data_IF_121817359412
#
_entry.id   IF_121817359412
#
_cell.length_a   1.000
_cell.length_b   1.000
_cell.length_c   1.000
_cell.angle_alpha   90.00
_cell.angle_beta   90.00
_cell.angle_gamma   90.00
#
_symmetry.space_group_name_H-M   'P 1'
#
loop_
_entity.id
_entity.type
_entity.pdbx_description
1 polymer ?
#
# COMPACT_ATOMS: atom_id res chain seq x y z
N UNK A 1 -11.48 -14.61 -7.34
CA UNK A 1 -10.38 -12.76 -7.74
C UNK A 1 -9.06 -13.29 -7.96
N UNK A 2 -8.55 -12.79 -9.04
CA UNK A 2 -7.10 -12.14 -9.37
C UNK A 2 -6.21 -11.93 -8.24
N UNK A 3 -4.95 -12.40 -7.74
CA UNK A 3 -4.17 -12.29 -7.40
C UNK A 3 -3.60 -11.12 -7.03
N UNK A 4 -2.96 -10.30 -8.15
CA UNK A 4 -2.84 -9.29 -7.91
C UNK A 4 -4.02 -7.77 -7.74
N UNK A 5 -5.16 -8.41 -7.65
CA UNK A 5 -6.47 -7.83 -7.27
C UNK A 5 -6.33 -7.50 -5.83
N UNK A 6 -5.84 -8.64 -4.80
CA UNK A 6 -5.81 -8.81 -3.68
C UNK A 6 -4.29 -8.53 -2.51
N UNK A 7 -3.15 -9.05 -3.33
CA UNK A 7 -1.97 -8.85 -2.78
C UNK A 7 -1.58 -7.60 -3.44
N UNK A 8 -1.56 -7.23 -4.42
CA UNK A 8 -0.72 -5.87 -5.00
C UNK A 8 0.01 -6.45 -5.52
N UNK A 9 1.17 -7.67 -5.36
CA UNK A 9 2.50 -8.55 -5.65
C UNK A 9 2.12 -9.26 -7.16
N UNK A 10 2.86 -9.03 -7.59
CA UNK A 10 2.71 -10.46 -8.85
C UNK A 10 3.56 -11.85 -7.99
N UNK A 11 3.17 -13.07 -8.32
CA UNK A 11 3.69 -13.91 -7.40
C UNK A 11 5.64 -14.19 -7.64
N UNK A 12 5.84 -13.78 -8.50
CA UNK A 12 7.45 -13.63 -8.98
C UNK A 12 7.83 -12.59 -7.46
N UNK A 13 7.32 -11.75 -7.30
CA UNK A 13 7.87 -10.61 -6.43
C UNK A 13 7.58 -10.61 -5.22
N UNK A 14 6.65 -11.80 -4.95
CA UNK A 14 6.06 -12.11 -3.88
C UNK A 14 7.10 -13.16 -3.06
N UNK A 15 7.67 -13.89 -4.24
CA UNK A 15 8.66 -15.10 -3.93
C UNK A 15 10.14 -14.51 -4.18
N UNK A 16 10.08 -13.53 -4.33
CA UNK A 16 11.56 -12.16 -3.98
C UNK A 16 11.54 -11.76 -2.89
N UNK A 17 10.49 -11.05 -2.66
CA UNK A 17 10.22 -10.62 -1.14
C UNK A 17 10.58 -11.60 0.09
N UNK A 18 9.95 -13.14 -0.07
CA UNK A 18 10.21 -14.26 0.74
C UNK A 18 11.47 -14.48 1.09
N UNK A 19 12.38 -14.60 -0.11
CA UNK A 19 13.64 -14.72 -0.40
C UNK A 19 14.63 -13.66 0.97
N UNK A 20 13.90 -12.59 0.28
CA UNK A 20 14.74 -11.37 1.17
C UNK A 20 14.46 -11.09 2.61
N UNK A 21 13.39 -11.84 2.57
CA UNK A 21 12.67 -11.98 4.39
C UNK A 21 13.10 -13.23 5.32
N UNK A 22 13.29 -14.24 4.77
CA UNK A 22 14.03 -15.12 4.93
C UNK A 22 15.17 -15.44 5.76
N UNK A 23 15.95 -14.93 5.87
CA UNK A 23 17.52 -14.28 6.15
C UNK A 23 16.95 -13.67 7.68
N UNK A 24 15.84 -13.20 7.49
CA UNK A 24 15.91 -12.27 9.21
C UNK A 24 15.63 -13.55 10.33
N UNK A 25 16.20 -13.35 11.37
CA UNK A 25 16.23 -14.17 12.43
C UNK A 25 14.35 -14.45 13.23
N UNK A 26 13.89 -13.73 13.00
CA UNK A 26 12.45 -13.34 13.34
C UNK A 26 11.35 -14.78 12.38
N UNK A 27 11.98 -15.34 11.38
CA UNK A 27 11.21 -16.52 10.67
C UNK A 27 12.15 -17.85 11.27
N UNK A 28 13.53 -17.63 11.85
CA UNK A 28 13.93 -18.75 12.42
C UNK A 28 12.97 -19.36 13.60
N UNK A 29 13.27 -21.01 13.62
CA UNK A 29 12.08 -21.60 14.93
C UNK A 29 12.94 -22.15 15.33
N UNK A 30 13.63 -22.38 16.66
CA UNK A 30 14.31 -23.81 17.12
C UNK A 30 15.90 -23.63 16.52
N UNK A 31 16.13 -23.05 15.50
CA UNK A 31 17.58 -22.91 14.62
C UNK A 31 17.12 -23.80 14.10
N UNK A 32 16.02 -23.54 13.67
CA UNK A 32 15.52 -24.38 12.23
C UNK A 32 15.40 -23.88 10.93
N UNK A 33 16.02 -23.61 9.98
CA UNK A 33 15.72 -22.92 8.79
C UNK A 33 13.86 -22.94 8.53
N UNK A 34 13.18 -21.61 8.31
CA UNK A 34 11.53 -21.59 8.22
C UNK A 34 11.90 -21.77 6.85
N UNK A 35 10.63 -23.28 5.95
CA UNK A 35 10.47 -23.30 5.08
C UNK A 35 10.10 -22.07 3.81
N UNK A 36 10.24 -21.93 2.79
CA UNK A 36 9.84 -20.74 1.69
C UNK A 36 8.46 -20.88 1.21
N UNK A 37 8.01 -21.86 1.56
CA UNK A 37 6.62 -21.68 1.39
C UNK A 37 5.63 -21.31 2.35
N UNK A 38 6.23 -21.49 4.10
CA UNK A 38 5.54 -21.10 4.90
C UNK A 38 5.95 -19.42 4.77
N UNK A 39 7.05 -19.03 4.95
CA UNK A 39 7.13 -17.88 4.67
C UNK A 39 5.80 -16.59 3.66
N UNK A 40 6.25 -17.70 2.53
CA UNK A 40 5.01 -17.10 1.15
C UNK A 40 3.63 -16.97 1.78
N UNK A 41 3.51 -18.39 2.61
CA UNK A 41 1.67 -18.34 3.39
C UNK A 41 1.83 -17.05 3.87
N UNK A 42 2.40 -17.04 5.38
CA UNK A 42 2.36 -15.83 5.85
C UNK A 42 2.74 -14.33 5.65
N UNK A 43 3.76 -14.32 4.54
CA UNK A 43 3.70 -12.55 4.08
C UNK A 43 2.18 -12.47 3.03
N UNK A 44 1.36 -14.02 2.47
CA UNK A 44 0.27 -13.55 1.51
C UNK A 44 -0.68 -12.78 2.93
N UNK A 45 -0.95 -13.83 3.81
CA UNK A 45 -2.21 -13.16 4.94
C UNK A 45 -1.68 -12.15 5.37
N UNK A 46 -0.49 -11.55 5.71
CA UNK A 46 -0.06 -9.94 6.01
C UNK A 46 -0.21 -9.12 4.97
N UNK A 47 -0.11 -9.37 3.92
CA UNK A 47 -0.44 -8.54 2.66
C UNK A 47 -2.02 -8.33 2.42
N UNK A 48 -2.26 -9.34 2.30
CA UNK A 48 -4.10 -9.23 2.46
C UNK A 48 -4.74 -8.46 3.42
N UNK A 49 -4.34 -8.91 4.83
CA UNK A 49 -5.07 -8.19 6.21
C UNK A 49 -4.30 -6.96 6.27
N UNK A 50 -3.34 -6.38 5.31
CA UNK A 50 -2.90 -4.48 5.32
C UNK A 50 -3.67 -4.01 3.91
N UNK A 51 -3.53 -4.87 2.95
CA UNK A 51 -3.94 -4.10 1.71
C UNK A 51 -5.57 -3.96 1.95
N UNK A 52 -6.39 -4.99 2.72
CA UNK A 52 -7.88 -4.60 2.49
C UNK A 52 -8.22 -3.74 4.27
N UNK A 53 -9.13 -2.51 3.91
CA UNK A 53 -9.95 -2.02 4.90
C UNK A 53 -11.14 -2.38 5.68
N UNK A 54 -11.32 -2.19 6.66
CA UNK A 54 -12.55 -2.58 7.26
C UNK A 54 -13.21 -4.26 7.56
N UNK A 55 -11.93 -4.77 7.24
CA UNK A 55 -12.17 -6.37 7.60
C UNK A 55 -11.87 -6.85 8.57
N UNK A 56 -12.94 -7.50 9.49
CA UNK A 56 -12.65 -7.96 10.60
C UNK A 56 -11.18 -9.04 10.42
N UNK A 57 -10.67 -9.44 11.47
CA UNK A 57 -9.23 -10.21 11.79
C UNK A 57 -9.45 -11.95 11.73
N UNK A 58 -11.08 -11.80 11.66
CA UNK A 58 -11.95 -13.13 12.19
C UNK A 58 -12.35 -13.31 10.38
N UNK A 59 -13.09 -12.80 9.94
CA UNK A 59 -13.08 -12.62 8.23
C UNK A 59 -11.90 -13.34 7.66
N UNK A 60 -10.65 -12.74 7.77
CA UNK A 60 -9.36 -12.64 7.19
C UNK A 60 -8.75 -14.18 7.49
N UNK A 61 -9.04 -14.32 9.17
CA UNK A 61 -8.63 -15.97 9.22
C UNK A 61 -9.26 -17.05 8.94
N UNK A 62 -10.62 -16.94 9.03
CA UNK A 62 -11.91 -17.95 9.04
C UNK A 62 -12.06 -17.86 7.38
N UNK A 63 -12.46 -17.07 6.40
CA UNK A 63 -12.96 -16.86 5.21
C UNK A 63 -11.86 -16.81 4.09
N UNK A 64 -10.84 -16.47 4.38
CA UNK A 64 -9.64 -16.44 2.98
C UNK A 64 -8.62 -16.78 3.13
N UNK A 65 -8.16 -17.44 4.80
CA UNK A 65 -7.22 -17.87 4.70
C UNK A 65 -7.15 -19.76 5.72
N UNK A 66 -8.45 -20.00 6.17
CA UNK A 66 -8.60 -21.05 6.50
C UNK A 66 -7.20 -21.20 8.14
N UNK A 67 -7.15 -20.35 8.84
CA UNK A 67 -6.45 -20.12 9.84
C UNK A 67 -7.13 -19.23 11.26
N UNK A 68 -5.90 -20.04 12.14
CA UNK A 68 -6.46 -18.99 13.46
C UNK A 68 -6.59 -17.43 13.32
N UNK A 69 -7.10 -17.04 13.94
CA UNK A 69 -6.88 -15.32 14.32
C UNK A 69 -5.57 -15.08 15.12
N UNK A 70 -5.00 -16.02 16.17
CA UNK A 70 -3.77 -16.21 16.31
C UNK A 70 -2.34 -15.89 15.54
N UNK A 71 -3.00 -16.90 14.65
CA UNK A 71 -1.83 -16.87 13.78
C UNK A 71 -2.21 -16.23 12.49
N UNK A 72 -3.15 -14.86 12.56
CA UNK A 72 -3.09 -13.78 11.38
C UNK A 72 -2.02 -12.90 12.34
N UNK A 73 -2.75 -12.83 13.47
CA UNK A 73 -1.68 -11.59 14.75
C UNK A 73 -0.55 -11.92 14.18
N UNK A 74 0.36 -13.16 14.91
CA UNK A 74 1.70 -13.93 14.79
C UNK A 74 1.89 -13.14 13.17
N UNK A 75 1.60 -13.98 12.09
CA UNK A 75 2.20 -13.31 10.95
C UNK A 75 2.30 -12.35 10.85
N UNK A 76 1.25 -11.74 10.51
CA UNK A 76 0.86 -10.09 10.76
C UNK A 76 2.57 -9.38 11.32
N UNK A 77 2.70 -9.34 12.42
CA UNK A 77 3.88 -9.19 13.57
C UNK A 77 5.48 -9.03 12.82
N UNK A 78 5.19 -10.66 12.52
CA UNK A 78 7.12 -11.24 12.21
C UNK A 78 7.18 -10.42 10.77
N UNK A 79 6.08 -10.65 10.02
CA UNK A 79 6.14 -9.90 9.14
C UNK A 79 6.60 -8.27 8.70
N UNK A 80 5.52 -7.96 9.64
CA UNK A 80 6.10 -6.24 9.67
C UNK A 80 7.39 -6.01 10.44
N UNK A 81 8.01 -6.55 11.55
CA UNK A 81 9.16 -6.86 11.90
C UNK A 81 10.49 -6.90 11.02
N UNK A 82 10.23 -8.18 10.33
CA UNK A 82 10.94 -8.32 9.20
C UNK A 82 11.43 -6.92 8.35
N UNK A 83 10.23 -6.27 7.68
CA UNK A 83 10.20 -5.58 6.75
C UNK A 83 11.05 -4.27 7.19
N UNK A 84 10.32 -4.15 8.72
CA UNK A 84 11.27 -2.27 9.37
C UNK A 84 12.72 -2.89 9.54
N UNK A 85 13.38 -4.00 9.72
CA UNK A 85 14.67 -4.49 9.43
C UNK A 85 14.94 -4.09 8.48
N UNK A 86 14.56 -4.07 6.84
CA UNK A 86 14.64 -3.74 5.92
C UNK A 86 14.61 -2.17 5.35
N UNK A 87 13.89 -1.25 6.23
CA UNK A 87 13.66 -0.07 5.83
C UNK A 87 14.34 0.76 5.85
N UNK A 88 15.84 1.03 6.15
CA UNK A 88 16.68 1.56 6.42
C UNK A 88 17.61 1.27 5.30
N UNK A 89 17.52 -0.10 5.01
CA UNK A 89 18.29 -0.05 3.55
C UNK A 89 17.27 0.47 2.24
N UNK A 90 16.21 0.59 2.35
CA UNK A 90 15.63 0.44 0.86
C UNK A 90 14.68 2.18 1.15
N UNK A 91 14.88 2.45 2.38
CA UNK A 91 13.83 3.31 2.35
C UNK A 91 14.55 4.65 2.85
N UNK A 92 15.51 5.09 2.38
CA UNK A 92 16.81 6.34 2.24
C UNK A 92 16.78 7.70 1.66
N UNK A 93 17.02 8.62 2.37
CA UNK A 93 17.17 9.50 1.60
C UNK A 93 18.50 9.62 0.82
N UNK A 94 18.03 10.23 -0.42
CA UNK A 94 19.11 10.08 -1.71
C UNK A 94 20.53 10.92 -1.10
N UNK A 95 21.77 10.08 -1.62
CA UNK A 95 22.64 10.29 -1.74
C UNK A 95 22.79 11.69 -2.95
N UNK A 96 24.06 12.57 -2.31
CA UNK A 96 24.65 13.59 -3.86
C UNK A 96 24.64 13.02 -5.12
N UNK A 97 24.89 12.31 -5.71
CA UNK A 97 25.33 11.46 -6.75
C UNK A 97 23.59 10.43 -7.20
N UNK A 98 23.37 10.07 -6.25
CA UNK A 98 21.80 9.23 -6.65
C UNK A 98 20.97 10.74 -6.50
N UNK A 99 20.70 12.02 -6.35
CA UNK A 99 19.85 13.06 -6.51
C UNK A 99 20.50 13.84 -7.54
N UNK A 100 21.11 13.42 -8.80
CA UNK A 100 21.42 14.32 -9.55
C UNK A 100 21.11 13.43 -10.84
N UNK A 101 21.23 11.73 -10.59
CA UNK A 101 20.69 10.78 -11.13
C UNK A 101 18.93 10.99 -11.29
N UNK A 102 18.54 10.92 -10.36
CA UNK A 102 17.15 11.49 -10.07
C UNK A 102 16.62 12.59 -10.77
N UNK A 103 17.27 14.04 -10.56
CA UNK A 103 16.54 14.64 -11.37
C UNK A 103 16.99 14.53 -12.69
N UNK A 104 17.94 14.24 -13.46
CA UNK A 104 18.05 13.98 -14.55
C UNK A 104 16.98 12.83 -15.03
N UNK A 105 16.79 11.94 -14.24
CA UNK A 105 15.90 11.32 -15.13
C UNK A 105 14.44 11.84 -15.07
N UNK A 106 14.34 12.49 -14.04
CA UNK A 106 12.35 13.45 -14.01
C UNK A 106 12.83 14.22 -14.91
N UNK A 107 13.24 15.12 -15.23
CA UNK A 107 13.95 16.04 -16.29
C UNK A 107 13.25 15.30 -17.64
N UNK A 108 14.15 14.14 -17.99
CA UNK A 108 13.91 13.56 -19.25
C UNK A 108 12.92 12.97 -19.64
N UNK A 109 12.72 12.27 -18.60
CA UNK A 109 11.18 11.49 -18.72
C UNK A 109 9.84 11.64 -18.88
N UNK A 110 9.73 12.56 -17.65
CA UNK A 110 8.75 13.31 -17.05
C UNK A 110 8.83 14.87 -17.01
N UNK A 111 9.69 15.23 -17.86
CA UNK A 111 9.72 17.28 -18.12
C UNK A 111 9.59 17.76 -16.62
N UNK A 112 10.02 17.22 -15.68
CA UNK A 112 10.20 17.89 -14.21
C UNK A 112 11.28 18.02 -13.86
N UNK A 113 11.96 19.35 -13.91
CA UNK A 113 13.41 19.70 -13.46
C UNK A 113 13.81 19.98 -12.04
N UNK A 114 14.69 19.55 -11.27
CA UNK A 114 14.80 19.59 -10.31
C UNK A 114 14.16 18.83 -9.02
N UNK A 115 13.30 17.81 -9.49
CA UNK A 115 12.62 16.60 -9.12
C UNK A 115 13.38 15.34 -8.63
N UNK A 116 13.29 15.45 -7.27
CA UNK A 116 13.78 14.05 -6.52
C UNK A 116 12.68 12.74 -6.15
N UNK A 117 11.60 13.12 -6.91
CA UNK A 117 10.77 11.89 -5.90
C UNK A 117 9.27 12.79 -6.37
N UNK A 118 8.18 11.62 -6.80
CA UNK A 118 6.79 12.30 -6.51
C UNK A 118 6.21 11.28 -5.35
N UNK A 119 5.29 11.75 -4.74
CA UNK A 119 4.34 11.15 -3.35
C UNK A 119 2.76 11.22 -3.93
N UNK A 120 2.73 10.31 -4.45
CA UNK A 120 1.26 10.21 -4.31
C UNK A 120 0.46 11.27 -3.49
N UNK A 121 -0.54 11.71 -4.00
CA UNK A 121 -1.53 13.02 -2.95
C UNK A 121 -2.14 12.18 -2.38
N UNK A 122 -2.33 12.78 -1.25
CA UNK A 122 -3.30 13.16 0.06
C UNK A 122 -4.36 12.42 -0.27
N UNK A 123 -5.12 11.56 -0.19
CA UNK A 123 -6.79 12.13 -0.40
C UNK A 123 -7.49 12.40 1.29
N UNK A 124 -8.65 13.47 1.03
CA UNK A 124 -9.61 13.91 2.34
C UNK A 124 -10.51 13.28 2.75
N UNK A 125 -11.24 12.48 3.47
CA UNK A 125 -12.25 11.95 3.68
C UNK A 125 -13.50 13.32 3.89
N UNK A 126 -14.51 13.23 3.24
CA UNK A 126 -15.24 13.76 3.66
C UNK A 126 -16.80 13.12 4.27
N UNK A 127 -16.89 13.79 5.72
CA UNK A 127 -17.84 13.20 6.53
C UNK A 127 -19.71 13.12 5.43
N UNK A 128 -19.65 13.54 4.65
CA UNK A 128 -20.67 13.82 3.95
C UNK A 128 -20.61 13.63 2.00
N UNK A 129 -21.27 13.18 1.32
CA UNK A 129 -21.25 13.01 -0.04
C UNK A 129 -21.63 15.13 -0.41
N UNK A 130 -20.74 15.10 -1.25
CA UNK A 130 -21.61 16.34 -1.73
C UNK A 130 -22.78 15.90 -2.82
N UNK A 131 -23.60 17.35 -2.41
CA UNK A 131 -24.94 17.20 -3.16
C UNK A 131 -25.04 17.08 -4.62
N UNK A 132 -24.10 17.43 -5.79
CA UNK A 132 -23.76 17.38 -6.70
C UNK A 132 -22.53 16.41 -7.32
N UNK A 133 -22.96 15.58 -8.25
CA UNK A 133 -22.28 14.35 -8.97
C UNK A 133 -21.77 12.82 -7.67
N UNK A 134 -22.23 13.30 -6.40
CA UNK A 134 -22.02 12.18 -5.36
C UNK A 134 -21.39 10.55 -5.64
N UNK A 135 -21.92 10.08 -6.90
CA UNK A 135 -20.92 8.87 -7.62
C UNK A 135 -19.48 9.04 -7.60
N UNK A 136 -19.36 10.24 -7.95
CA UNK A 136 -17.97 10.69 -8.88
C UNK A 136 -17.09 10.67 -7.62
N UNK A 137 -17.61 11.12 -6.28
CA UNK A 137 -16.42 11.78 -4.99
C UNK A 137 -16.52 10.08 -4.35
N UNK A 138 -17.16 9.10 -4.77
CA UNK A 138 -17.17 7.39 -3.87
C UNK A 138 -15.76 7.25 -4.10
N UNK A 139 -15.08 6.45 -3.36
CA UNK A 139 -13.56 5.88 -3.68
C UNK A 139 -13.82 4.55 -3.75
N UNK A 140 -13.19 3.58 -3.93
CA UNK A 140 -12.87 2.34 -3.45
C UNK A 140 -12.67 1.65 -2.17
N UNK A 141 -12.57 2.82 -1.13
CA UNK A 141 -12.87 2.65 0.34
C UNK A 141 -14.27 2.75 0.60
N UNK A 142 -15.41 2.95 0.21
CA UNK A 142 -16.29 3.25 0.62
C UNK A 142 -16.82 4.12 1.18
N UNK A 143 -15.85 5.60 0.69
CA UNK A 143 -16.15 6.65 1.55
C UNK A 143 -15.94 8.17 0.16
N UNK A 144 -16.31 8.96 0.40
CA UNK A 144 -16.57 10.22 -0.34
C UNK A 144 -14.65 10.70 0.03
N UNK A 145 -13.71 10.87 -0.86
CA UNK A 145 -12.75 11.64 -0.69
C UNK A 145 -12.51 12.95 -2.24
N UNK A 146 -11.81 13.85 -1.47
CA UNK A 146 -10.78 14.80 -2.65
C UNK A 146 -9.48 14.22 -2.36
N UNK A 147 -8.74 14.78 -3.68
CA UNK A 147 -7.21 14.71 -3.80
C UNK A 147 -7.16 15.70 -4.11
N UNK A 148 -5.93 16.38 -3.80
CA UNK A 148 -5.53 18.05 -3.91
C UNK A 148 -4.21 18.05 -5.35
N UNK A 149 -4.03 16.63 -5.29
CA UNK A 149 -3.55 16.80 -6.89
C UNK A 149 -4.32 15.54 -7.14
N UNK A 150 -5.02 16.70 -8.43
CA UNK A 150 -5.99 15.23 -9.58
C UNK A 150 -6.31 14.73 -9.49
N UNK A 151 -7.39 14.13 -8.29
CA UNK A 151 -8.57 13.62 -8.54
C UNK A 151 -9.04 13.93 -9.35
N UNK A 152 -9.63 12.69 -10.50
CA UNK A 152 -10.48 12.85 -11.56
C UNK A 152 -12.16 13.93 -10.93
N UNK A 153 -12.25 13.51 -9.65
CA UNK A 153 -13.80 14.24 -9.17
C UNK A 153 -13.55 15.83 -9.18
N UNK A 154 -12.29 16.31 -8.45
CA UNK A 154 -11.91 17.69 -8.18
C UNK A 154 -11.73 17.83 -9.81
N UNK A 155 -11.32 17.64 -10.85
CA UNK A 155 -11.33 18.19 -12.07
C UNK A 155 -12.82 18.49 -12.98
N UNK A 156 -13.57 16.84 -12.85
CA UNK A 156 -15.27 16.81 -13.54
C UNK A 156 -15.76 17.65 -12.73
N UNK A 157 -15.50 18.15 -11.50
CA UNK A 157 -16.76 18.71 -10.80
C UNK A 157 -16.00 20.31 -10.79
N UNK A 158 -15.42 21.05 -11.41
CA UNK A 158 -14.67 22.12 -11.32
C UNK A 158 -15.08 22.93 -9.54
N UNK A 159 -14.58 22.11 -8.86
CA UNK A 159 -14.88 22.58 -7.40
C UNK A 159 -14.22 24.13 -6.90
N UNK A 160 -13.04 24.48 -7.63
CA UNK A 160 -12.74 25.58 -7.66
C UNK A 160 -13.48 27.31 -8.04
N UNK A 161 -14.00 26.35 -9.00
CA UNK A 161 -14.94 27.57 -9.39
C UNK A 161 -16.65 27.78 -8.92
N UNK A 162 -16.93 26.80 -7.89
CA UNK A 162 -18.18 26.83 -8.12
C UNK A 162 -18.38 26.08 -6.70
N UNK A 163 -17.75 26.61 -5.15
CA UNK A 163 -18.00 26.07 -4.40
C UNK A 163 -19.20 25.57 -3.56
N UNK A 164 -20.21 26.82 -3.64
CA UNK A 164 -21.63 26.72 -3.32
C UNK A 164 -22.13 25.65 -3.78
N UNK A 165 -21.92 24.74 -4.67
CA UNK A 165 -22.61 24.00 -4.85
C UNK A 165 -22.19 22.53 -4.40
N UNK A 166 -21.16 22.46 -3.78
CA UNK A 166 -20.54 20.82 -3.02
C UNK A 166 -20.86 21.31 -1.07
N UNK A 167 -21.13 22.45 -0.32
CA UNK A 167 -21.21 22.59 0.44
C UNK A 167 -22.22 23.24 0.82
N UNK A 168 -23.46 22.85 1.42
CA UNK A 168 -25.00 23.54 1.80
C UNK A 168 -25.02 22.47 3.30
#
# INVERSE_FOLDING_TARGET
MPFKAIIRLTPEQLTKLARVLSRNIVFQKNNKEPSLEQIIIELKVTLFRLGVEGVPIDTVAFIFFGVSTGSVHNYTWRCIDALKALADRYIRWPDAVEKVRIKDYFLEHKGFPNCLGAVDGIFFPFSTAPTWETKVWNSRKFSYFGCFNDSYAYKRTHLHTHPGRFFQ
#
